data_IF_815293729238
#
_entry.id   IF_815293729238
#
_cell.length_a   1.000
_cell.length_b   1.000
_cell.length_c   1.000
_cell.angle_alpha   90.00
_cell.angle_beta   90.00
_cell.angle_gamma   90.00
#
_symmetry.space_group_name_H-M   'P 1'
#
loop_
_entity.id
_entity.type
_entity.pdbx_description
1 polymer ?
#
# COMPACT_ATOMS: atom_id res chain seq x y z
N UNK A 1 15.22 50.02 -2.59
CA UNK A 1 14.97 51.24 -2.69
C UNK A 1 14.48 50.60 -4.36
N UNK A 2 13.20 51.30 -4.28
CA UNK A 2 12.39 52.08 -4.59
C UNK A 2 12.11 52.82 -5.39
N UNK A 3 10.80 52.21 -6.78
CA UNK A 3 10.59 52.66 -7.84
C UNK A 3 9.29 52.76 -7.75
N UNK A 4 7.98 53.60 -7.59
CA UNK A 4 6.90 53.33 -7.71
C UNK A 4 6.26 54.43 -9.23
N UNK A 5 5.24 53.85 -9.48
CA UNK A 5 3.94 54.91 -10.59
C UNK A 5 3.40 53.79 -11.19
N UNK A 6 2.28 54.39 -12.02
CA UNK A 6 0.75 54.64 -10.63
C UNK A 6 -0.12 53.97 -11.10
N UNK A 7 -1.22 54.07 -9.99
CA UNK A 7 -2.78 53.26 -9.87
C UNK A 7 -2.98 54.40 -11.49
N UNK A 8 -4.07 53.30 -12.38
CA UNK A 8 -5.52 53.89 -13.12
C UNK A 8 -6.85 53.30 -12.48
N UNK A 9 -7.79 54.37 -12.70
CA UNK A 9 -9.01 53.85 -11.84
C UNK A 9 -10.12 53.66 -12.52
N UNK A 10 -11.40 53.44 -12.32
CA UNK A 10 -11.92 52.33 -12.97
C UNK A 10 -13.15 52.63 -14.08
N UNK A 11 -14.13 51.58 -14.69
CA UNK A 11 -15.41 51.90 -15.48
C UNK A 11 -15.56 50.54 -16.20
N UNK A 12 -17.23 50.93 -16.31
CA UNK A 12 -18.30 50.44 -15.69
C UNK A 12 -18.49 49.14 -16.09
N UNK A 13 -19.70 48.97 -14.90
CA UNK A 13 -20.90 47.91 -14.99
C UNK A 13 -21.93 47.76 -16.72
N UNK A 14 -21.89 46.52 -17.03
CA UNK A 14 -23.04 46.44 -17.78
C UNK A 14 -23.67 45.55 -17.71
N UNK A 15 -24.81 45.01 -17.27
CA UNK A 15 -26.12 44.55 -17.09
C UNK A 15 -26.47 43.84 -17.31
N UNK A 16 -27.48 42.38 -17.24
CA UNK A 16 -28.73 42.01 -17.77
C UNK A 16 -28.88 41.51 -19.01
N UNK A 17 -28.81 40.19 -19.48
CA UNK A 17 -29.91 39.20 -19.74
C UNK A 17 -30.12 37.69 -18.89
N UNK A 18 -31.46 37.50 -18.73
CA UNK A 18 -31.37 36.31 -18.39
C UNK A 18 -32.20 35.88 -19.77
N UNK A 19 -32.41 34.66 -20.55
CA UNK A 19 -32.23 34.24 -21.71
C UNK A 19 -32.97 33.13 -20.82
N UNK A 20 -34.52 33.08 -20.99
CA UNK A 20 -35.76 31.47 -21.99
C UNK A 20 -35.67 30.68 -20.94
N UNK A 21 -36.54 30.14 -19.77
CA UNK A 21 -37.68 29.41 -19.75
C UNK A 21 -38.24 29.21 -21.33
N UNK A 22 -38.04 27.73 -21.60
CA UNK A 22 -38.98 26.98 -22.73
C UNK A 22 -39.31 26.31 -21.95
N UNK A 23 -40.63 26.26 -21.98
CA UNK A 23 -41.39 25.01 -20.97
C UNK A 23 -41.77 23.98 -22.48
N UNK A 24 -41.69 23.15 -22.49
CA UNK A 24 -41.90 22.09 -23.55
C UNK A 24 -43.10 20.86 -22.87
N UNK A 25 -44.36 20.82 -23.89
CA UNK A 25 -45.37 20.50 -22.87
C UNK A 25 -45.10 18.63 -23.39
N UNK A 26 -45.89 18.03 -22.06
CA UNK A 26 -45.76 16.46 -22.13
C UNK A 26 -46.06 15.76 -23.77
N UNK A 27 -45.25 14.98 -23.90
CA UNK A 27 -46.03 13.67 -24.73
C UNK A 27 -45.91 12.43 -23.90
N UNK A 28 -47.12 11.80 -23.32
CA UNK A 28 -46.97 10.55 -23.14
C UNK A 28 -46.80 9.45 -23.77
N UNK A 29 -45.26 9.30 -23.09
CA UNK A 29 -44.78 7.94 -24.09
C UNK A 29 -45.89 6.53 -22.93
N UNK A 30 -45.70 5.46 -23.74
CA UNK A 30 -46.61 4.11 -22.80
C UNK A 30 -46.04 3.21 -21.86
N UNK A 31 -46.63 3.25 -20.67
CA UNK A 31 -46.13 2.72 -19.01
C UNK A 31 -45.75 1.39 -19.50
N UNK A 32 -44.53 0.65 -19.63
CA UNK A 32 -44.59 -0.89 -19.21
C UNK A 32 -44.98 -1.31 -18.10
N UNK A 33 -45.66 -2.00 -17.76
CA UNK A 33 -45.72 -2.61 -16.76
C UNK A 33 -45.03 -3.90 -16.75
N UNK A 34 -44.86 -4.13 -15.35
CA UNK A 34 -43.98 -5.25 -14.82
C UNK A 34 -43.99 -6.59 -14.87
N UNK A 35 -43.83 -7.28 -15.52
CA UNK A 35 -44.17 -8.95 -15.93
C UNK A 35 -43.78 -9.38 -14.65
N UNK A 36 -45.26 -10.26 -14.50
CA UNK A 36 -44.75 -10.71 -12.98
C UNK A 36 -44.27 -12.48 -13.14
N UNK A 37 -43.46 -13.01 -12.84
CA UNK A 37 -42.60 -14.45 -12.72
C UNK A 37 -43.22 -15.46 -12.08
N UNK A 38 -43.93 -16.09 -13.08
CA UNK A 38 -44.60 -17.16 -12.30
C UNK A 38 -43.91 -18.40 -12.14
N UNK A 39 -43.62 -18.53 -11.01
CA UNK A 39 -42.96 -20.50 -10.93
C UNK A 39 -44.04 -21.56 -10.95
N UNK A 40 -43.74 -22.56 -11.52
CA UNK A 40 -44.69 -23.34 -11.42
C UNK A 40 -44.12 -24.79 -12.13
N UNK A 41 -43.59 -25.93 -10.97
CA UNK A 41 -44.41 -27.25 -11.19
C UNK A 41 -43.39 -27.89 -9.49
N UNK A 42 -44.48 -29.11 -9.62
CA UNK A 42 -44.36 -29.68 -8.25
C UNK A 42 -43.13 -30.96 -7.84
N UNK A 43 -42.83 -31.13 -6.61
CA UNK A 43 -42.35 -31.95 -6.63
C UNK A 43 -42.95 -33.14 -6.38
N UNK A 44 -42.52 -34.52 -7.05
CA UNK A 44 -42.90 -35.98 -6.68
C UNK A 44 -41.35 -36.64 -6.54
N UNK A 45 -42.11 -37.70 -4.92
CA UNK A 45 -41.28 -38.92 -4.82
C UNK A 45 -40.76 -40.52 -5.10
N UNK A 46 -39.81 -40.72 -5.41
CA UNK A 46 -39.67 -42.45 -5.36
C UNK A 46 -37.91 -42.30 -6.29
N UNK A 47 -37.22 -43.60 -6.06
CA UNK A 47 -37.25 -44.61 -5.77
C UNK A 47 -35.78 -44.90 -5.22
N UNK A 48 -35.83 -45.60 -4.04
CA UNK A 48 -34.29 -46.60 -3.49
C UNK A 48 -34.37 -47.66 -4.86
N UNK A 49 -32.96 -47.40 -5.32
CA UNK A 49 -32.05 -48.32 -5.39
C UNK A 49 -30.82 -48.73 -5.62
N UNK A 50 -29.92 -50.13 -5.13
CA UNK A 50 -29.03 -49.85 -4.91
C UNK A 50 -28.23 -50.20 -5.97
N UNK A 51 -27.03 -49.60 -6.04
CA UNK A 51 -26.08 -49.71 -7.17
C UNK A 51 -24.60 -50.02 -6.62
N UNK A 52 -23.63 -50.85 -7.01
CA UNK A 52 -22.58 -50.96 -6.66
C UNK A 52 -21.44 -50.24 -7.04
N UNK A 53 -20.48 -49.69 -5.90
CA UNK A 53 -19.39 -49.35 -6.10
C UNK A 53 -18.28 -50.07 -6.54
N UNK A 54 -17.69 -49.95 -7.68
CA UNK A 54 -16.59 -50.43 -8.06
C UNK A 54 -15.22 -49.92 -7.32
N UNK A 55 -14.81 -50.67 -7.29
CA UNK A 55 -13.36 -50.07 -6.51
C UNK A 55 -12.26 -49.87 -7.35
N UNK A 56 -12.10 -47.98 -7.03
CA UNK A 56 -10.76 -47.65 -7.77
C UNK A 56 -9.50 -47.99 -7.23
N UNK A 57 -8.20 -47.45 -8.15
CA UNK A 57 -7.16 -48.31 -8.00
C UNK A 57 -6.22 -46.84 -7.05
N UNK A 58 -5.88 -47.92 -5.96
CA UNK A 58 -5.19 -46.85 -5.25
C UNK A 58 -3.88 -46.14 -5.67
N UNK A 59 -4.00 -45.13 -5.66
CA UNK A 59 -2.92 -44.30 -6.21
C UNK A 59 -2.08 -43.45 -4.80
N UNK A 60 -0.87 -44.62 -4.77
CA UNK A 60 -0.37 -43.95 -3.75
C UNK A 60 0.63 -42.58 -3.85
N UNK A 61 -0.23 -41.58 -3.24
CA UNK A 61 -0.29 -40.43 -3.05
C UNK A 61 0.93 -40.08 -1.55
N UNK A 62 1.99 -39.72 -2.14
CA UNK A 62 3.53 -39.38 -1.53
C UNK A 62 2.81 -38.11 -0.24
N UNK A 63 2.90 -38.11 0.90
CA UNK A 63 2.35 -37.88 1.72
C UNK A 63 3.88 -36.52 1.72
N UNK A 64 3.44 -35.28 1.39
CA UNK A 64 4.24 -33.71 1.67
C UNK A 64 4.35 -33.86 2.99
N UNK A 65 5.37 -33.93 3.88
CA UNK A 65 5.51 -33.38 5.50
C UNK A 65 4.93 -32.02 5.45
N UNK A 66 3.35 -32.31 5.91
CA UNK A 66 2.58 -30.70 6.16
C UNK A 66 3.52 -30.59 7.64
N UNK A 67 4.31 -29.56 7.56
CA UNK A 67 4.78 -28.94 9.20
C UNK A 67 3.39 -28.88 10.41
N UNK A 68 3.57 -29.37 11.59
CA UNK A 68 2.50 -28.79 12.12
C UNK A 68 1.71 -27.58 12.31
N UNK A 69 0.89 -27.38 12.50
CA UNK A 69 -0.39 -25.67 12.96
C UNK A 69 0.82 -25.68 13.68
N UNK A 70 1.16 -24.30 14.35
CA UNK A 70 1.86 -23.67 15.05
C UNK A 70 0.76 -24.03 16.35
N UNK A 71 1.06 -24.60 17.58
CA UNK A 71 0.70 -24.85 18.72
C UNK A 71 -0.24 -23.65 19.40
N UNK A 72 -1.86 -23.55 19.28
CA UNK A 72 -2.56 -22.66 19.83
C UNK A 72 -1.71 -21.31 21.22
N UNK A 73 -2.03 -20.48 20.70
CA UNK A 73 -1.53 -19.50 22.14
C UNK A 73 -2.10 -19.80 22.77
N UNK A 74 -1.13 -20.01 23.98
CA UNK A 74 -1.86 -19.88 25.62
C UNK A 74 -2.76 -18.95 25.88
N UNK A 75 -4.22 -19.04 25.94
CA UNK A 75 -4.73 -18.34 26.39
C UNK A 75 -4.87 -17.66 27.90
N UNK A 76 -4.27 -18.27 28.73
CA UNK A 76 -3.85 -17.39 29.89
C UNK A 76 -3.17 -15.56 29.34
N UNK A 77 -3.70 -14.81 30.44
CA UNK A 77 -3.04 -13.33 30.00
C UNK A 77 -2.04 -13.40 31.15
N UNK A 78 -1.09 -13.22 31.05
CA UNK A 78 0.08 -13.03 32.01
C UNK A 78 -1.01 -11.76 32.93
N UNK A 79 0.25 -11.69 33.88
CA UNK A 79 -0.77 -10.99 35.11
C UNK A 79 -0.54 -9.64 34.31
N UNK A 80 -1.82 -8.90 34.19
CA UNK A 80 -1.81 -7.00 33.94
C UNK A 80 -0.92 -6.52 35.08
N UNK A 81 0.06 -6.33 34.76
CA UNK A 81 0.66 -5.24 35.45
C UNK A 81 0.14 -4.07 36.08
N UNK A 82 -0.01 -3.40 37.05
CA UNK A 82 -0.63 -2.55 37.56
C UNK A 82 -0.89 -1.43 36.92
N UNK A 83 -1.71 -0.66 36.49
CA UNK A 83 -2.18 0.39 35.86
C UNK A 83 -0.96 1.60 37.16
N UNK A 84 -0.24 2.28 36.94
CA UNK A 84 0.33 3.08 37.66
C UNK A 84 -0.01 4.77 36.86
N UNK A 85 0.32 5.99 37.98
CA UNK A 85 0.15 7.11 37.25
C UNK A 85 1.16 8.18 37.98
N UNK A 86 1.57 9.06 36.96
CA UNK A 86 2.16 9.70 37.68
C UNK A 86 2.30 11.51 37.14
N UNK A 87 2.20 12.57 37.60
CA UNK A 87 3.06 13.80 36.51
C UNK A 87 4.31 14.31 36.57
N UNK A 88 5.02 13.29 36.71
CA UNK A 88 6.71 13.53 36.53
C UNK A 88 7.02 12.86 35.05
N UNK A 89 6.04 13.58 34.06
CA UNK A 89 6.25 13.87 32.53
C UNK A 89 8.12 13.29 32.20
N UNK A 90 9.14 14.11 32.70
CA UNK A 90 10.29 13.61 32.29
C UNK A 90 10.97 12.30 33.17
N UNK A 91 9.94 11.43 33.39
CA UNK A 91 10.36 10.11 33.78
C UNK A 91 10.56 9.36 32.27
N UNK A 92 9.86 10.01 31.97
CA UNK A 92 9.41 9.19 30.08
C UNK A 92 10.57 9.23 29.18
N UNK A 93 11.03 8.38 28.66
CA UNK A 93 11.91 9.05 27.21
C UNK A 93 11.29 8.38 25.90
N UNK A 94 11.80 9.15 25.35
CA UNK A 94 10.99 8.62 23.74
C UNK A 94 12.05 8.06 23.38
N UNK A 95 10.99 6.78 22.42
CA UNK A 95 11.99 5.66 21.93
C UNK A 95 12.46 6.00 20.57
N UNK A 96 13.42 6.52 19.67
CA UNK A 96 14.18 6.99 18.32
C UNK A 96 13.02 6.38 17.40
N UNK A 97 12.92 5.60 17.08
CA UNK A 97 12.11 4.99 16.13
C UNK A 97 10.56 5.10 15.95
N UNK A 98 10.29 5.60 16.90
CA UNK A 98 8.59 6.02 17.19
C UNK A 98 8.76 6.99 16.22
N UNK A 99 7.22 7.17 15.78
CA UNK A 99 6.84 8.32 14.48
C UNK A 99 6.59 9.48 15.78
N UNK A 100 7.34 10.80 14.41
CA UNK A 100 7.05 12.16 14.94
C UNK A 100 5.46 12.03 15.79
N UNK A 101 5.33 13.50 16.57
CA UNK A 101 4.50 13.74 17.37
C UNK A 101 3.54 14.67 16.15
N UNK A 102 2.40 14.23 15.98
CA UNK A 102 1.72 15.02 15.10
C UNK A 102 0.94 16.01 16.04
N UNK A 103 1.12 17.16 15.77
CA UNK A 103 0.91 18.23 16.66
C UNK A 103 -1.12 18.77 16.63
N UNK A 104 -1.48 18.15 15.27
CA UNK A 104 -3.11 17.98 14.97
C UNK A 104 -3.89 17.30 16.36
N UNK A 105 -3.12 15.87 15.78
CA UNK A 105 -3.54 15.19 16.89
C UNK A 105 -3.52 15.09 18.45
N UNK A 106 -2.48 15.41 18.82
CA UNK A 106 -2.02 16.76 20.41
C UNK A 106 -3.08 16.98 20.18
N UNK A 107 -3.31 18.70 19.38
CA UNK A 107 -4.76 19.55 19.83
C UNK A 107 -5.97 18.68 20.42
N UNK A 108 -6.44 17.42 19.07
CA UNK A 108 -7.37 17.25 19.48
C UNK A 108 -7.89 16.01 20.75
N UNK A 109 -6.48 15.31 21.31
CA UNK A 109 -5.93 14.61 21.92
C UNK A 109 -6.61 16.02 23.58
N UNK A 110 -5.66 17.04 23.44
CA UNK A 110 -6.17 18.22 24.48
C UNK A 110 -7.44 18.67 24.79
N UNK A 111 -8.24 19.20 23.49
CA UNK A 111 -10.12 19.25 23.58
C UNK A 111 -10.26 17.97 24.07
N UNK A 112 -10.61 16.84 23.97
CA UNK A 112 -10.72 15.85 24.55
C UNK A 112 -10.73 15.63 25.55
N UNK A 113 -9.34 15.70 26.27
CA UNK A 113 -8.89 15.46 28.24
C UNK A 113 -10.10 16.64 28.48
N UNK A 114 -9.53 17.80 27.78
CA UNK A 114 -10.51 19.43 28.38
C UNK A 114 -11.86 19.14 29.01
N UNK A 115 -12.69 18.06 28.25
CA UNK A 115 -13.86 18.01 27.76
C UNK A 115 -14.64 17.07 28.89
N UNK A 116 -13.64 15.95 29.07
CA UNK A 116 -13.57 14.87 29.50
C UNK A 116 -12.09 13.80 29.81
N UNK A 117 -11.42 14.02 31.21
CA UNK A 117 -10.21 12.96 30.88
C UNK A 117 -10.09 11.81 31.59
N UNK A 118 -10.32 10.86 30.28
CA UNK A 118 -10.53 9.13 30.14
C UNK A 118 -9.21 8.72 29.78
N UNK A 119 -7.84 9.51 30.69
CA UNK A 119 -6.44 8.88 30.35
C UNK A 119 -6.43 7.77 30.96
N UNK A 120 -7.05 7.31 32.37
CA UNK A 120 -7.04 6.48 33.23
C UNK A 120 -7.56 4.64 32.30
N UNK A 121 -8.26 5.03 31.20
CA UNK A 121 -8.97 3.96 30.87
C UNK A 121 -7.75 3.62 28.89
N UNK A 122 -6.82 4.27 28.87
CA UNK A 122 -5.88 4.33 28.01
C UNK A 122 -4.47 4.31 28.69
N UNK A 123 -3.88 3.48 29.71
CA UNK A 123 -2.71 4.32 30.09
C UNK A 123 -1.77 4.23 28.90
N UNK A 124 -0.60 4.65 28.86
CA UNK A 124 0.75 4.56 28.54
C UNK A 124 1.46 3.39 28.21
N UNK A 125 1.55 2.56 27.33
CA UNK A 125 2.69 1.40 27.30
C UNK A 125 4.32 1.38 27.25
N UNK A 126 4.91 1.50 28.26
CA UNK A 126 6.30 1.71 28.37
C UNK A 126 6.96 0.49 28.57
N UNK A 127 8.43 0.55 28.33
CA UNK A 127 8.92 -0.49 28.60
C UNK A 127 9.54 -0.17 30.10
N UNK A 128 10.02 -1.38 30.90
CA UNK A 128 11.01 -1.34 31.94
C UNK A 128 12.08 -0.18 32.49
N UNK A 129 12.55 0.67 31.36
CA UNK A 129 13.14 1.90 31.18
C UNK A 129 12.46 2.80 31.16
N UNK A 130 11.06 3.08 31.27
CA UNK A 130 10.59 4.13 30.69
C UNK A 130 10.36 4.51 29.62
N UNK A 131 10.71 3.79 28.67
CA UNK A 131 10.56 3.62 27.02
C UNK A 131 9.09 3.71 26.51
N UNK A 132 8.58 5.39 26.18
CA UNK A 132 7.20 4.83 25.32
C UNK A 132 6.76 4.25 24.20
N UNK A 133 6.09 3.08 24.16
CA UNK A 133 6.25 2.38 23.33
C UNK A 133 4.31 2.47 22.69
N UNK A 134 3.49 2.80 23.33
CA UNK A 134 2.59 3.38 22.48
C UNK A 134 1.87 4.52 23.60
N UNK A 135 1.15 5.91 23.08
CA UNK A 135 0.48 6.97 23.60
C UNK A 135 1.22 7.94 23.48
N UNK A 136 2.49 8.04 22.97
CA UNK A 136 3.26 9.29 22.78
C UNK A 136 2.85 10.86 22.65
N UNK A 137 1.10 10.57 22.15
CA UNK A 137 0.86 11.66 21.61
C UNK A 137 -0.28 11.96 23.18
N UNK A 138 -0.59 10.80 23.82
CA UNK A 138 -1.46 11.28 24.92
C UNK A 138 -0.20 11.64 26.08
N UNK A 139 0.96 11.20 26.19
CA UNK A 139 2.06 11.97 26.86
C UNK A 139 1.99 12.95 26.70
N UNK A 140 2.29 13.49 25.65
CA UNK A 140 2.25 15.18 25.14
C UNK A 140 1.05 16.29 25.54
N UNK A 141 0.02 15.44 25.16
CA UNK A 141 -1.11 16.32 25.26
C UNK A 141 -1.54 16.25 26.84
N UNK A 142 -0.63 15.29 27.95
CA UNK A 142 -1.02 15.30 29.33
C UNK A 142 -0.42 15.99 29.86
N UNK A 143 0.99 16.36 29.32
CA UNK A 143 2.39 17.50 29.97
C UNK A 143 1.75 18.88 29.41
N UNK A 144 1.17 19.00 28.29
CA UNK A 144 1.19 20.08 27.83
C UNK A 144 -0.23 20.84 28.96
N UNK A 145 -1.15 19.83 29.27
CA UNK A 145 -2.09 20.27 30.16
C UNK A 145 -2.14 20.21 31.48
N UNK A 146 -1.05 19.83 31.84
CA UNK A 146 -0.93 19.33 33.37
C UNK A 146 -1.01 18.28 34.11
N UNK A 147 -2.35 17.46 32.99
CA UNK A 147 -2.62 16.48 33.99
C UNK A 147 -2.26 15.24 34.35
N UNK A 148 -2.64 14.36 35.39
CA UNK A 148 -1.35 12.48 35.86
C UNK A 148 -1.99 12.33 34.52
N UNK A 149 -0.60 11.53 34.00
CA UNK A 149 -1.15 10.48 32.91
C UNK A 149 -0.81 8.81 33.55
N UNK A 150 -1.31 8.10 33.29
CA UNK A 150 -1.69 6.67 33.22
C UNK A 150 -0.45 5.62 32.61
N UNK A 151 0.12 4.72 33.22
CA UNK A 151 1.54 3.97 32.35
C UNK A 151 1.10 2.61 32.90
N UNK A 152 1.59 1.53 32.31
CA UNK A 152 1.37 0.18 32.35
C UNK A 152 2.74 -0.34 31.72
N UNK A 153 3.72 -0.73 32.72
CA UNK A 153 5.04 -0.87 32.11
C UNK A 153 4.50 -2.88 31.72
N UNK A 154 5.44 -3.17 30.71
CA UNK A 154 5.50 -4.80 29.97
C UNK A 154 6.52 -5.21 29.55
N UNK A 155 6.93 -6.67 29.89
CA UNK A 155 7.75 -7.12 29.05
C UNK A 155 8.04 -7.15 27.74
N UNK A 156 8.13 -6.15 26.97
CA UNK A 156 7.99 -5.85 25.72
C UNK A 156 9.22 -5.73 25.00
N UNK A 157 9.93 -7.03 24.00
CA UNK A 157 10.84 -6.22 23.02
C UNK A 157 10.29 -5.06 22.08
N UNK A 158 11.69 -4.89 21.56
CA UNK A 158 11.05 -3.84 20.10
C UNK A 158 11.13 -4.97 19.08
N UNK A 159 10.55 -5.66 18.79
CA UNK A 159 9.31 -6.48 17.91
C UNK A 159 8.08 -6.83 18.05
N UNK A 160 7.52 -6.28 19.20
CA UNK A 160 6.78 -5.98 19.88
C UNK A 160 5.55 -4.95 19.68
N UNK A 161 6.86 -3.56 19.84
CA UNK A 161 6.44 -2.38 19.32
C UNK A 161 6.20 -2.00 18.01
N UNK A 162 6.32 -2.22 16.87
CA UNK A 162 5.76 -2.55 15.18
C UNK A 162 4.92 -3.06 14.96
N UNK A 163 4.73 -4.64 16.00
CA UNK A 163 3.64 -5.51 16.13
C UNK A 163 2.03 -4.50 16.66
N UNK A 164 2.20 -4.12 18.29
CA UNK A 164 1.42 -3.20 18.85
C UNK A 164 1.31 -1.71 17.73
N UNK A 165 1.76 -0.96 17.43
CA UNK A 165 1.84 0.28 16.97
C UNK A 165 0.93 -0.15 15.49
N UNK A 166 1.07 -1.65 14.90
CA UNK A 166 0.12 -1.40 13.86
C UNK A 166 -1.38 -2.19 14.26
N UNK A 167 -1.80 -2.50 15.44
CA UNK A 167 -3.33 -2.49 16.29
C UNK A 167 -3.51 -1.37 15.97
N UNK A 168 -3.11 -0.63 16.57
CA UNK A 168 -3.40 0.62 17.21
C UNK A 168 -3.98 2.07 16.10
N UNK A 169 -2.77 1.86 15.33
CA UNK A 169 -2.94 3.04 14.38
C UNK A 169 -2.48 2.68 13.02
N UNK A 170 -3.17 2.96 11.99
CA UNK A 170 -2.19 2.04 10.57
C UNK A 170 -1.05 3.11 10.23
N UNK A 171 -0.39 1.90 10.00
CA UNK A 171 1.55 1.92 10.14
C UNK A 171 1.12 2.58 8.06
N UNK A 172 1.39 2.65 7.30
CA UNK A 172 1.76 3.00 6.36
C UNK A 172 3.30 2.76 5.59
N UNK A 173 3.87 2.10 4.68
CA UNK A 173 4.96 1.50 4.42
C UNK A 173 6.07 2.18 4.52
N UNK A 174 6.23 3.59 4.51
CA UNK A 174 7.35 4.25 4.71
C UNK A 174 7.30 4.69 6.67
N UNK A 175 6.49 4.41 6.93
CA UNK A 175 6.83 4.45 8.56
C UNK A 175 7.35 3.40 8.98
N UNK A 176 6.82 2.04 8.16
CA UNK A 176 7.85 1.00 8.75
C UNK A 176 9.48 1.05 8.34
N UNK A 177 9.47 1.70 6.71
CA UNK A 177 10.94 1.98 6.36
C UNK A 177 11.68 2.80 7.40
N UNK A 178 11.10 3.40 7.69
CA UNK A 178 11.88 4.90 8.61
C UNK A 178 12.25 4.31 10.09
N UNK A 179 11.16 3.17 10.58
CA UNK A 179 11.56 2.39 11.67
C UNK A 179 12.87 1.62 11.66
N UNK A 180 12.29 0.40 11.10
CA UNK A 180 13.82 -0.20 10.45
C UNK A 180 15.11 0.27 10.11
N UNK A 181 14.77 1.62 9.61
CA UNK A 181 15.69 1.94 9.46
C UNK A 181 16.82 3.26 10.32
N UNK A 182 15.78 3.17 10.72
CA UNK A 182 16.28 3.84 12.25
C UNK A 182 16.97 3.06 13.26
N UNK A 183 16.16 1.96 13.95
CA UNK A 183 16.68 1.06 14.52
C UNK A 183 17.82 -0.05 13.69
N UNK A 184 18.46 0.64 12.91
CA UNK A 184 19.76 0.01 12.25
C UNK A 184 19.52 -0.97 11.52
N UNK A 185 18.69 -1.85 10.22
CA UNK A 185 18.13 -2.49 9.68
C UNK A 185 18.83 -2.40 8.37
N UNK A 186 20.33 -2.76 8.14
CA UNK A 186 20.97 -2.48 6.53
C UNK A 186 20.08 -2.98 5.26
N UNK A 187 19.02 -3.82 5.72
CA UNK A 187 18.45 -4.14 4.49
C UNK A 187 17.66 -2.72 4.14
N UNK A 188 16.74 -1.98 4.83
CA UNK A 188 16.16 -1.34 5.14
C UNK A 188 16.45 -0.12 4.90
N UNK A 189 18.28 0.10 5.20
CA UNK A 189 18.34 1.14 5.00
C UNK A 189 18.75 1.34 3.53
N UNK A 190 18.93 0.06 2.76
CA UNK A 190 19.08 -0.02 0.86
C UNK A 190 17.64 0.33 0.53
N UNK A 191 16.54 -0.07 1.02
CA UNK A 191 15.59 0.67 0.74
C UNK A 191 15.44 1.77 0.50
N UNK A 192 15.64 2.29 1.69
CA UNK A 192 15.55 4.08 2.05
C UNK A 192 16.49 4.70 0.71
N UNK A 193 17.44 3.61 0.66
CA UNK A 193 18.36 4.76 0.01
C UNK A 193 17.86 4.41 -1.99
N UNK A 194 17.26 3.69 -2.09
CA UNK A 194 16.58 3.32 -3.31
C UNK A 194 15.37 4.39 -3.62
N UNK A 195 14.16 4.02 -2.41
CA UNK A 195 13.24 5.08 -2.73
C UNK A 195 13.80 6.39 -3.00
N UNK A 196 14.78 7.36 -2.43
CA UNK A 196 15.55 8.46 -2.13
C UNK A 196 16.25 8.87 -3.00
N UNK A 197 16.58 7.94 -4.00
CA UNK A 197 17.22 7.81 -5.27
C UNK A 197 15.96 8.08 -6.49
N UNK A 198 15.11 7.25 -6.20
CA UNK A 198 13.91 7.23 -7.35
C UNK A 198 12.78 7.47 -6.97
N UNK A 199 12.63 8.49 -6.66
CA UNK A 199 11.21 8.75 -5.85
C UNK A 199 9.62 8.58 -6.60
N UNK A 200 10.19 8.71 -8.11
CA UNK A 200 9.12 8.45 -9.13
C UNK A 200 8.82 6.88 -8.81
N UNK A 201 9.34 5.85 -8.54
CA UNK A 201 8.94 4.46 -8.82
C UNK A 201 7.69 4.56 -7.08
N UNK A 202 6.99 3.34 -7.39
CA UNK A 202 5.71 3.51 -6.77
C UNK A 202 6.56 2.32 -5.47
N UNK A 203 6.42 2.97 -3.78
CA UNK A 203 6.54 1.77 -3.11
C UNK A 203 6.54 0.34 -3.51
N UNK A 204 4.97 0.06 -3.69
CA UNK A 204 4.58 -1.39 -3.96
C UNK A 204 5.37 -2.25 -5.32
N UNK A 205 5.92 -1.03 -6.31
CA UNK A 205 6.84 -1.50 -7.31
C UNK A 205 8.15 -1.59 -6.71
N UNK A 206 8.83 -0.98 -5.97
CA UNK A 206 9.74 -0.82 -4.90
C UNK A 206 10.80 -2.00 -4.55
N UNK A 207 9.18 -2.77 -3.95
CA UNK A 207 9.42 -3.90 -2.72
C UNK A 207 9.39 -5.12 -3.79
N UNK A 208 8.77 -4.88 -5.36
CA UNK A 208 8.85 -6.21 -5.96
C UNK A 208 10.70 -6.15 -6.84
N UNK A 209 10.48 -5.00 -7.26
CA UNK A 209 11.94 -4.77 -8.13
C UNK A 209 13.29 -5.60 -6.90
N UNK A 210 13.70 -5.04 -5.83
CA UNK A 210 14.72 -5.17 -5.14
C UNK A 210 14.64 -6.96 -4.43
N UNK A 211 13.33 -7.44 -4.38
CA UNK A 211 13.34 -8.81 -4.53
C UNK A 211 13.09 -10.42 -5.39
N UNK A 212 13.77 -11.09 -4.68
CA UNK A 212 13.56 -12.10 -5.77
C UNK A 212 12.28 -12.82 -6.14
N UNK A 213 11.35 -12.78 -4.83
CA UNK A 213 10.11 -13.00 -5.26
C UNK A 213 8.70 -11.67 -5.65
N UNK A 214 7.92 -11.92 -6.17
CA UNK A 214 7.31 -10.79 -6.91
C UNK A 214 5.89 -10.93 -5.95
N UNK A 215 5.93 -11.66 -4.94
CA UNK A 215 4.49 -11.86 -4.00
C UNK A 215 5.18 -11.50 -2.52
N UNK A 216 4.29 -11.36 -1.98
CA UNK A 216 4.33 -11.53 -0.08
C UNK A 216 5.22 -10.32 0.05
N UNK A 217 5.81 -9.70 -0.34
CA UNK A 217 6.84 -8.87 -0.06
C UNK A 217 6.24 -7.91 0.57
N UNK A 218 4.89 -7.36 0.70
CA UNK A 218 4.77 -6.54 2.06
C UNK A 218 4.33 -6.93 3.38
N UNK A 219 3.68 -8.51 3.34
CA UNK A 219 3.60 -8.75 4.86
C UNK A 219 5.01 -8.62 5.34
N UNK A 220 6.07 -9.65 4.43
CA UNK A 220 7.24 -9.90 5.18
C UNK A 220 8.22 -8.32 5.46
N UNK A 221 7.83 -7.42 4.60
CA UNK A 221 8.52 -5.97 5.12
C UNK A 221 8.00 -5.49 6.16
N UNK A 222 6.60 -5.49 6.04
CA UNK A 222 6.23 -4.84 7.59
C UNK A 222 6.73 -5.71 8.84
N UNK A 223 6.83 -7.14 8.91
CA UNK A 223 7.25 -7.84 9.84
C UNK A 223 9.02 -7.85 10.01
N UNK A 224 9.82 -6.99 9.35
CA UNK A 224 11.29 -6.49 9.85
C UNK A 224 12.00 -7.65 8.71
N UNK A 225 11.72 -8.54 8.04
CA UNK A 225 11.80 -9.60 7.21
C UNK A 225 12.59 -9.36 5.96
N UNK A 226 12.22 -8.09 5.33
CA UNK A 226 12.84 -7.86 4.51
C UNK A 226 14.07 -8.04 3.62
N UNK A 227 14.58 -8.81 2.69
CA UNK A 227 16.00 -8.55 2.43
C UNK A 227 15.71 -8.12 0.78
N UNK A 228 17.04 -7.12 -0.02
CA UNK A 228 16.89 -6.81 -0.52
C UNK A 228 18.22 -7.93 -1.15
N UNK A 229 18.03 -8.10 -2.43
CA UNK A 229 18.42 -8.84 -3.73
C UNK A 229 18.96 -8.73 -4.58
N UNK A 230 18.01 -7.59 -5.18
CA UNK A 230 18.05 -7.29 -6.68
C UNK A 230 18.48 -5.60 -6.59
N UNK A 231 19.76 -5.04 -6.49
CA UNK A 231 19.63 -3.72 -6.32
C UNK A 231 20.11 -3.46 -7.56
N UNK A 232 20.80 -3.91 -8.28
CA UNK A 232 21.52 -3.41 -9.17
C UNK A 232 19.85 -3.42 -10.64
N UNK A 233 19.75 -4.38 -10.94
CA UNK A 233 18.84 -4.56 -11.86
C UNK A 233 17.57 -3.68 -11.17
N UNK A 234 16.86 -3.51 -9.80
CA UNK A 234 16.56 -2.67 -9.96
C UNK A 234 16.54 -1.59 -10.43
N UNK A 235 17.93 -0.69 -10.09
CA UNK A 235 18.00 0.85 -10.57
C UNK A 235 18.00 0.79 -12.24
N UNK A 236 18.45 -0.39 -12.82
CA UNK A 236 18.48 -0.71 -13.95
C UNK A 236 17.31 -0.43 -14.69
N UNK A 237 15.97 -1.34 -14.19
CA UNK A 237 14.54 -1.15 -14.63
C UNK A 237 14.38 0.16 -14.03
N UNK A 238 14.71 0.84 -13.25
CA UNK A 238 14.55 2.43 -12.44
C UNK A 238 15.16 3.49 -13.73
N UNK A 239 15.96 3.30 -14.21
CA UNK A 239 16.79 4.04 -15.41
C UNK A 239 15.98 4.14 -16.68
N UNK A 240 15.84 2.18 -16.76
CA UNK A 240 14.48 2.50 -18.23
C UNK A 240 13.26 3.26 -18.06
N UNK A 241 12.72 3.40 -17.14
CA UNK A 241 11.50 4.27 -16.41
C UNK A 241 11.59 5.02 -17.30
N UNK A 242 12.26 6.25 -16.55
CA UNK A 242 12.85 7.03 -16.90
C UNK A 242 13.33 7.50 -18.43
N UNK A 243 13.87 6.48 -19.38
CA UNK A 243 14.25 6.61 -20.66
C UNK A 243 12.86 6.16 -21.41
N UNK A 244 12.28 5.53 -21.01
CA UNK A 244 10.32 5.65 -21.57
C UNK A 244 9.79 7.30 -21.68
N UNK A 245 9.74 7.67 -20.07
CA UNK A 245 9.33 8.61 -19.54
C UNK A 245 9.79 10.49 -20.23
N UNK A 246 11.39 9.97 -20.75
CA UNK A 246 11.95 11.25 -21.11
C UNK A 246 11.62 11.32 -22.92
N UNK A 247 11.74 9.81 -23.97
CA UNK A 247 12.04 9.67 -25.07
C UNK A 247 10.41 9.49 -25.56
N UNK A 248 9.59 9.58 -24.89
CA UNK A 248 7.90 9.04 -25.49
C UNK A 248 7.47 9.84 -24.37
N UNK A 249 6.94 11.34 -24.03
CA UNK A 249 6.37 12.19 -23.39
C UNK A 249 4.74 11.81 -23.41
N UNK A 250 4.35 11.37 -24.68
CA UNK A 250 3.21 10.91 -24.69
C UNK A 250 2.38 9.79 -23.87
N UNK A 251 3.72 8.75 -23.64
CA UNK A 251 3.57 7.54 -22.49
C UNK A 251 3.59 8.41 -21.19
N UNK A 252 2.16 9.03 -20.57
CA UNK A 252 2.82 8.93 -18.95
C UNK A 252 2.66 7.92 -17.99
N UNK A 253 2.72 6.90 -18.47
CA UNK A 253 2.36 5.83 -17.18
C UNK A 253 3.70 5.08 -17.38
N UNK A 254 5.04 5.32 -17.66
CA UNK A 254 6.25 5.11 -17.05
C UNK A 254 6.54 4.44 -15.82
N UNK A 255 6.26 5.32 -15.01
CA UNK A 255 6.24 5.34 -13.30
C UNK A 255 4.75 4.61 -12.59
N UNK A 256 3.57 3.55 -13.28
CA UNK A 256 2.86 3.36 -13.05
C UNK A 256 3.58 2.15 -12.41
N UNK A 257 2.66 1.68 -10.99
CA UNK A 257 3.45 0.57 -10.45
C UNK A 257 2.87 -1.05 -11.51
N UNK A 258 1.83 -0.90 -12.51
CA UNK A 258 1.38 -2.31 -13.31
C UNK A 258 2.89 -1.65 -14.55
N UNK A 259 2.97 -0.94 -15.10
CA UNK A 259 4.13 -0.82 -16.29
C UNK A 259 5.87 -1.25 -15.36
N UNK A 260 5.98 -1.01 -14.55
CA UNK A 260 7.22 -0.70 -13.57
C UNK A 260 7.33 -2.46 -13.63
N UNK A 261 6.51 -3.40 -12.72
CA UNK A 261 6.57 -4.31 -12.49
C UNK A 261 6.39 -5.20 -13.63
N UNK A 262 5.61 -4.85 -14.99
CA UNK A 262 5.76 -5.29 -16.03
C UNK A 262 7.07 -5.26 -17.10
N UNK A 263 7.85 -4.22 -16.72
CA UNK A 263 8.99 -4.00 -17.08
C UNK A 263 10.41 -4.86 -16.76
N UNK A 264 9.97 -5.08 -15.59
CA UNK A 264 10.64 -6.09 -14.60
C UNK A 264 10.52 -7.38 -14.58
N UNK A 265 9.08 -7.43 -15.30
CA UNK A 265 9.17 -8.98 -15.36
C UNK A 265 9.44 -9.65 -17.12
N UNK A 266 9.66 -8.45 -17.91
CA UNK A 266 10.37 -9.27 -19.21
C UNK A 266 11.98 -8.55 -18.99
N UNK A 267 12.80 -7.50 -18.19
CA UNK A 267 14.09 -7.85 -17.81
C UNK A 267 14.15 -8.88 -17.24
N UNK A 268 13.70 -9.22 -16.35
CA UNK A 268 13.46 -10.78 -15.87
C UNK A 268 13.89 -12.06 -16.33
N UNK A 269 13.47 -11.92 -18.10
CA UNK A 269 13.33 -12.98 -19.03
C UNK A 269 14.49 -13.18 -19.04
N UNK A 270 15.81 -12.32 -19.17
CA UNK A 270 16.94 -12.39 -19.52
C UNK A 270 17.34 -12.13 -21.13
N UNK A 271 16.07 -11.84 -21.86
CA UNK A 271 16.27 -11.85 -23.40
C UNK A 271 15.53 -10.37 -23.81
N UNK A 272 15.55 -9.33 -22.41
CA UNK A 272 15.19 -8.19 -22.87
C UNK A 272 16.40 -7.26 -23.21
N UNK A 273 16.34 -6.66 -24.39
CA UNK A 273 17.31 -5.70 -24.69
C UNK A 273 16.54 -4.28 -24.70
N UNK A 274 17.22 -3.57 -23.99
CA UNK A 274 16.44 -1.97 -23.37
C UNK A 274 16.49 -0.86 -24.96
N UNK A 275 18.24 -1.32 -25.64
CA UNK A 275 18.49 -0.51 -27.13
C UNK A 275 17.32 -0.87 -27.88
N UNK A 276 17.06 -2.05 -28.27
CA UNK A 276 15.79 -2.46 -28.79
C UNK A 276 14.99 -2.39 -28.58
N UNK A 277 14.41 -2.41 -27.61
CA UNK A 277 12.93 -2.01 -27.02
C UNK A 277 13.31 -0.68 -27.47
N UNK A 278 13.56 0.53 -27.35
CA UNK A 278 13.57 1.84 -27.33
C UNK A 278 13.25 2.21 -29.08
N UNK A 279 14.15 1.37 -29.90
CA UNK A 279 14.33 1.64 -31.29
C UNK A 279 12.83 1.18 -32.14
N UNK A 280 12.41 -0.17 -31.79
CA UNK A 280 11.30 -0.78 -31.90
C UNK A 280 10.04 0.29 -31.38
N UNK A 281 10.15 0.82 -30.60
CA UNK A 281 9.03 1.96 -30.66
C UNK A 281 9.00 3.11 -30.82
N UNK A 282 10.21 3.75 -31.20
CA UNK A 282 10.35 4.98 -32.73
C UNK A 282 9.97 4.59 -33.84
N UNK A 283 9.77 2.86 -34.03
CA UNK A 283 9.13 2.90 -35.35
C UNK A 283 7.29 2.93 -35.73
N UNK A 284 7.00 2.95 -34.43
CA UNK A 284 6.04 2.73 -33.74
C UNK A 284 5.48 3.05 -32.63
N UNK A 285 5.25 4.60 -32.25
CA UNK A 285 5.27 5.47 -31.02
C UNK A 285 3.74 5.22 -30.54
N UNK A 286 2.53 4.91 -31.71
CA UNK A 286 1.37 4.98 -31.25
C UNK A 286 0.92 3.73 -30.79
N UNK A 287 1.75 2.52 -30.90
CA UNK A 287 1.71 1.29 -30.14
C UNK A 287 2.18 1.00 -28.68
N UNK A 288 2.57 2.21 -27.93
CA UNK A 288 2.99 2.19 -26.34
C UNK A 288 1.45 2.69 -25.96
N UNK A 289 0.81 2.26 -25.32
CA UNK A 289 -0.53 2.40 -24.68
C UNK A 289 -0.55 2.04 -23.58
N UNK A 290 -1.34 2.47 -22.68
CA UNK A 290 -1.73 2.33 -21.71
C UNK A 290 -2.42 1.37 -21.19
N UNK A 291 -1.89 0.02 -20.47
CA UNK A 291 -3.04 -1.02 -20.25
C UNK A 291 -3.30 -1.65 -18.98
N UNK A 292 -4.13 -2.47 -18.73
CA UNK A 292 -4.88 -2.61 -17.52
C UNK A 292 -4.05 -3.23 -16.62
N UNK A 293 -2.93 -4.21 -17.27
CA UNK A 293 -2.69 -4.87 -15.80
C UNK A 293 -1.11 -5.32 -16.37
N UNK A 294 -0.43 -5.71 -15.34
CA UNK A 294 1.23 -6.02 -15.57
C UNK A 294 1.62 -7.23 -16.81
N UNK A 295 0.10 -8.51 -16.84
CA UNK A 295 0.12 -9.39 -18.05
C UNK A 295 0.22 -8.49 -19.52
N UNK A 296 -1.03 -7.53 -19.50
CA UNK A 296 -1.10 -6.57 -20.60
C UNK A 296 0.43 -6.08 -21.07
N UNK A 297 0.85 -5.15 -20.01
CA UNK A 297 1.87 -4.53 -20.28
C UNK A 297 3.37 -5.83 -20.85
N UNK A 298 3.24 -7.00 -20.39
CA UNK A 298 4.25 -7.96 -20.75
C UNK A 298 4.32 -8.36 -22.32
N UNK A 299 2.59 -7.94 -22.48
CA UNK A 299 1.97 -8.81 -23.97
C UNK A 299 2.89 -7.69 -24.75
N UNK A 300 2.08 -6.44 -24.50
CA UNK A 300 2.71 -5.24 -25.67
C UNK A 300 4.31 -5.16 -25.42
N UNK A 301 4.62 -5.24 -24.71
CA UNK A 301 6.23 -5.42 -24.65
C UNK A 301 7.07 -6.40 -25.50
N UNK A 302 6.53 -7.38 -25.34
CA UNK A 302 6.58 -8.71 -26.10
C UNK A 302 6.24 -8.03 -27.66
N UNK A 303 5.12 -7.98 -28.37
CA UNK A 303 4.70 -7.66 -29.54
C UNK A 303 5.96 -6.37 -29.88
N UNK A 304 6.38 -5.37 -28.88
CA UNK A 304 6.88 -3.92 -29.97
C UNK A 304 7.83 -4.75 -30.06
N UNK A 305 8.96 -6.01 -29.15
CA UNK A 305 9.89 -6.25 -29.42
C UNK A 305 10.06 -6.95 -30.34
N UNK A 306 9.16 -7.66 -30.54
CA UNK A 306 8.96 -8.88 -32.15
C UNK A 306 8.67 -8.06 -33.17
N UNK A 307 8.00 -6.69 -33.67
CA UNK A 307 7.79 -5.77 -34.42
C UNK A 307 8.92 -6.03 -35.37
N UNK A 308 8.13 -6.77 -37.37
CA UNK A 308 9.19 -6.54 -38.16
C UNK A 308 10.58 -7.65 -37.49
N UNK A 309 10.38 -8.35 -36.57
CA UNK A 309 11.61 -9.11 -36.17
C UNK A 309 11.14 -10.98 -37.23
N UNK A 310 12.72 -10.66 -37.52
CA UNK A 310 12.50 -12.68 -37.80
C UNK A 310 12.39 -13.45 -37.03
N UNK A 311 12.18 -14.69 -37.13
CA UNK A 311 11.61 -15.89 -36.54
C UNK A 311 12.06 -16.37 -35.42
N UNK A 312 13.34 -16.29 -36.15
CA UNK A 312 15.19 -16.91 -35.19
C UNK A 312 15.01 -15.67 -34.05
N UNK A 313 14.69 -14.55 -34.11
CA UNK A 313 15.10 -13.24 -33.40
C UNK A 313 14.08 -12.67 -32.54
N UNK A 314 12.62 -13.44 -32.57
CA UNK A 314 11.37 -13.32 -32.00
C UNK A 314 11.27 -14.00 -30.26
N UNK A 315 11.42 -13.05 -29.28
CA UNK A 315 11.47 -13.63 -27.80
C UNK A 315 10.02 -13.54 -27.07
N UNK A 316 9.90 -14.54 -26.43
CA UNK A 316 8.95 -14.79 -25.12
C UNK A 316 9.15 -14.28 -23.97
N UNK A 317 8.42 -13.31 -23.68
CA UNK A 317 8.82 -12.57 -22.42
C UNK A 317 7.93 -13.65 -21.74
N UNK A 318 7.87 -14.73 -21.03
CA UNK A 318 6.89 -15.63 -20.14
C UNK A 318 7.46 -15.72 -18.64
#
# INVERSE_FOLDING_TARGET
MGARWPRTPPGPAGARTPRRTTSFNHAEGPRLQPRPFTFSHPLTPKSMATTAIRPAKRAHRATKHLKPAPAPLDPTPRPTEAVQHTTNYGAFRSITSNREVDETHVKRLMESIRKENLLHLRPLDVTADFGVIDGQHRLEAAERLGVPVYYQMGQLNQGHIAVLNSVSKHWNSLDYLNFFTLEGHEEYKKVSAFVSKHPKIPFSATLCLLSESSRGNLPTFKAGGFRVSRAENAHSVATYCADFAERFPHFKFAFTDTFVKGLDMVVRSGQYSHERMLRKIDLQPRMLVRCPSVLEYVKLLEELNNYNAAPAQRVRFR
#
